data_IF_579355288349
#
_entry.id   IF_579355288349
#
_cell.length_a   1.000
_cell.length_b   1.000
_cell.length_c   1.000
_cell.angle_alpha   90.00
_cell.angle_beta   90.00
_cell.angle_gamma   90.00
#
_symmetry.space_group_name_H-M   'P 1'
#
loop_
_entity.id
_entity.type
_entity.pdbx_description
1 polymer ?
#
# COMPACT_ATOMS: atom_id res chain seq x y z
N UNK A 1 13.38 -24.88 13.09
CA UNK A 1 12.04 -25.16 12.67
C UNK A 1 12.08 -24.65 11.57
N UNK A 2 11.43 -24.02 10.33
CA UNK A 2 11.15 -23.32 9.39
C UNK A 2 10.00 -22.22 9.81
N UNK A 3 10.10 -21.14 10.31
CA UNK A 3 8.43 -20.14 10.56
C UNK A 3 7.42 -20.60 9.23
N UNK A 4 6.24 -20.48 9.97
CA UNK A 4 5.38 -20.36 8.33
C UNK A 4 5.41 -19.11 7.70
N UNK A 5 6.02 -18.48 7.23
CA UNK A 5 6.41 -17.19 6.51
C UNK A 5 7.42 -17.80 5.03
N UNK A 6 8.34 -18.65 5.65
CA UNK A 6 9.74 -19.03 4.95
C UNK A 6 8.53 -20.07 4.55
N UNK A 7 7.79 -20.99 4.82
CA UNK A 7 7.23 -22.11 4.84
C UNK A 7 6.27 -21.44 3.47
N UNK A 8 5.32 -20.65 3.60
CA UNK A 8 5.04 -19.95 2.68
C UNK A 8 5.73 -19.45 1.82
N UNK A 9 6.28 -19.02 1.53
CA UNK A 9 7.68 -18.92 0.35
C UNK A 9 8.04 -19.80 -0.43
N UNK A 10 8.30 -21.01 0.19
CA UNK A 10 8.73 -22.39 -0.15
C UNK A 10 7.99 -22.99 -1.03
N UNK A 11 6.68 -22.77 -0.41
CA UNK A 11 5.60 -23.47 -1.43
C UNK A 11 4.89 -22.14 -2.37
N UNK A 12 5.46 -21.49 -2.95
CA UNK A 12 5.14 -20.45 -3.77
C UNK A 12 5.82 -20.84 -4.74
N UNK A 13 5.00 -21.91 -5.71
CA UNK A 13 5.50 -22.70 -6.87
C UNK A 13 5.35 -21.94 -8.26
N UNK A 14 4.12 -21.15 -7.77
CA UNK A 14 3.73 -20.16 -9.14
C UNK A 14 4.85 -18.75 -9.47
N UNK A 15 5.69 -18.52 -8.45
CA UNK A 15 6.28 -17.37 -8.13
C UNK A 15 7.22 -16.96 -9.46
N UNK A 16 7.56 -16.23 -10.14
CA UNK A 16 7.86 -16.04 -11.39
C UNK A 16 9.51 -15.60 -10.76
N UNK A 17 10.57 -16.30 -11.64
CA UNK A 17 11.76 -16.16 -11.21
C UNK A 17 12.41 -14.76 -11.97
N UNK A 18 13.49 -14.18 -11.48
CA UNK A 18 13.94 -12.64 -11.79
C UNK A 18 15.36 -13.57 -12.88
N UNK A 19 15.25 -13.20 -13.98
CA UNK A 19 16.55 -13.08 -14.75
C UNK A 19 15.69 -14.31 -15.94
N UNK A 20 14.53 -15.01 -15.37
CA UNK A 20 14.17 -16.38 -16.57
C UNK A 20 12.31 -15.83 -17.15
N UNK A 21 11.90 -15.48 -16.00
CA UNK A 21 10.60 -15.37 -16.25
C UNK A 21 10.51 -13.65 -16.04
N UNK A 22 10.94 -12.46 -15.58
CA UNK A 22 10.88 -11.48 -15.86
C UNK A 22 12.15 -10.42 -15.50
N UNK A 23 12.23 -9.64 -16.23
CA UNK A 23 13.38 -8.72 -16.03
C UNK A 23 12.68 -6.92 -15.46
N UNK A 24 13.79 -6.74 -14.52
CA UNK A 24 13.45 -4.94 -13.99
C UNK A 24 14.84 -4.23 -14.32
N UNK A 25 14.07 -3.09 -14.52
CA UNK A 25 15.61 -1.89 -14.73
C UNK A 25 14.94 -0.67 -13.66
N UNK A 26 15.54 -0.77 -12.20
CA UNK A 26 14.44 0.23 -11.33
C UNK A 26 14.60 1.56 -11.43
N UNK A 27 15.79 2.19 -12.60
CA UNK A 27 16.25 3.39 -12.40
C UNK A 27 16.21 3.59 -13.96
N UNK A 28 14.92 2.84 -14.55
CA UNK A 28 14.46 3.32 -16.17
C UNK A 28 13.25 4.41 -16.07
N UNK A 29 12.77 4.76 -17.39
CA UNK A 29 11.50 4.98 -17.75
C UNK A 29 10.48 3.89 -17.25
N UNK A 30 11.22 2.91 -17.62
CA UNK A 30 10.01 1.70 -17.11
C UNK A 30 10.63 1.11 -16.36
N UNK A 31 9.94 0.38 -15.18
CA UNK A 31 10.96 -0.83 -14.52
C UNK A 31 10.69 -2.47 -14.77
N UNK A 32 9.56 -2.51 -15.92
CA UNK A 32 9.35 -3.72 -16.29
C UNK A 32 9.46 -4.26 -17.39
N UNK A 33 11.04 -4.40 -18.06
CA UNK A 33 11.55 -4.94 -19.04
C UNK A 33 10.93 -6.08 -19.92
N UNK A 34 10.86 -7.04 -19.15
CA UNK A 34 9.96 -8.27 -19.57
C UNK A 34 9.63 -8.57 -18.68
N UNK A 35 8.39 -9.76 -18.85
CA UNK A 35 7.72 -10.44 -17.80
C UNK A 35 7.13 -11.70 -18.70
N UNK A 36 7.03 -12.51 -18.15
CA UNK A 36 6.97 -14.17 -19.24
C UNK A 36 4.97 -13.95 -19.47
N UNK A 37 4.49 -13.34 -20.26
CA UNK A 37 3.16 -13.35 -20.62
C UNK A 37 2.28 -14.54 -20.58
N UNK A 38 2.89 -15.80 -21.19
CA UNK A 38 2.46 -17.10 -21.03
C UNK A 38 1.95 -17.57 -19.80
N UNK A 39 3.15 -17.51 -18.42
CA UNK A 39 2.63 -17.63 -17.24
C UNK A 39 1.54 -16.98 -16.65
N UNK A 40 1.43 -15.54 -16.89
CA UNK A 40 0.02 -14.76 -16.88
C UNK A 40 -0.96 -15.23 -17.24
N UNK A 41 -0.84 -15.67 -18.26
CA UNK A 41 -2.14 -16.17 -19.10
C UNK A 41 -2.28 -17.22 -18.91
N UNK A 42 -1.51 -18.28 -18.48
CA UNK A 42 -1.64 -20.11 -18.55
C UNK A 42 -2.19 -20.42 -17.11
N UNK A 43 -1.49 -19.56 -15.93
CA UNK A 43 -1.54 -20.03 -14.63
C UNK A 43 -2.51 -19.45 -13.62
N UNK A 44 -3.60 -20.54 -13.54
CA UNK A 44 -5.04 -19.59 -12.79
C UNK A 44 -5.35 -18.85 -11.97
N UNK A 45 -3.99 -18.80 -11.23
CA UNK A 45 -4.24 -17.49 -10.12
C UNK A 45 -3.87 -15.96 -10.50
N UNK A 46 -2.78 -15.85 -11.83
CA UNK A 46 -2.70 -14.63 -12.31
C UNK A 46 -3.46 -14.22 -13.07
N UNK A 47 -3.98 -15.12 -14.10
CA UNK A 47 -5.40 -14.69 -14.99
C UNK A 47 -6.80 -14.36 -13.81
N UNK A 48 -6.76 -15.19 -13.04
CA UNK A 48 -7.79 -14.69 -12.11
C UNK A 48 -7.72 -13.51 -11.32
N UNK A 49 -6.75 -12.83 -10.77
CA UNK A 49 -6.01 -12.00 -10.51
C UNK A 49 -6.55 -10.84 -11.38
N UNK A 50 -6.10 -10.89 -12.67
CA UNK A 50 -5.60 -10.22 -14.16
C UNK A 50 -6.87 -9.89 -14.09
N UNK A 51 -8.12 -10.32 -13.88
CA UNK A 51 -9.44 -10.27 -14.21
C UNK A 51 -10.69 -9.14 -13.68
N UNK A 52 -9.53 -9.67 -12.15
CA UNK A 52 -10.13 -8.06 -10.90
C UNK A 52 -9.76 -6.75 -10.92
N UNK A 53 -8.80 -6.83 -12.06
CA UNK A 53 -8.49 -5.24 -12.59
C UNK A 53 -9.22 -4.63 -13.95
N UNK A 54 -9.72 -5.35 -14.26
CA UNK A 54 -10.70 -5.09 -15.39
C UNK A 54 -12.26 -4.68 -15.02
N UNK A 55 -12.33 -3.12 -15.84
CA UNK A 55 -13.49 -2.60 -15.29
C UNK A 55 -13.55 -1.53 -13.73
N UNK A 56 -11.81 -2.24 -12.89
CA UNK A 56 -12.00 -1.56 -11.86
C UNK A 56 -11.79 -0.03 -11.71
N UNK A 57 -12.85 0.99 -10.77
CA UNK A 57 -12.64 2.34 -10.47
C UNK A 57 -11.80 2.92 -9.25
N UNK A 58 -10.46 3.88 -9.73
CA UNK A 58 -9.66 3.53 -9.11
C UNK A 58 -10.32 4.70 -7.85
N UNK A 59 -10.98 6.04 -8.42
CA UNK A 59 -11.09 7.00 -7.56
C UNK A 59 -12.25 6.75 -6.71
N UNK A 60 -11.96 6.44 -5.65
CA UNK A 60 -12.61 6.75 -4.45
C UNK A 60 -14.36 7.44 -4.44
N UNK A 61 -14.26 8.76 -4.76
CA UNK A 61 -15.37 9.93 -4.45
C UNK A 61 -16.38 9.13 -5.47
N UNK A 62 -15.90 7.88 -6.59
CA UNK A 62 -17.16 7.78 -7.16
C UNK A 62 -18.07 6.97 -6.64
N UNK A 63 -18.96 7.11 -6.80
CA UNK A 63 -19.96 5.79 -6.34
C UNK A 63 -19.86 4.39 -6.76
N UNK A 64 -19.00 3.50 -6.40
CA UNK A 64 -19.09 2.25 -6.77
C UNK A 64 -19.80 1.75 -6.15
N UNK A 65 -20.12 0.84 -7.32
CA UNK A 65 -21.63 -0.23 -7.25
C UNK A 65 -21.20 -1.97 -7.28
N UNK A 66 -20.83 -2.51 -6.23
CA UNK A 66 -20.18 -4.05 -6.22
C UNK A 66 -21.24 -4.81 -7.28
N UNK A 67 -21.46 -4.85 -8.19
CA UNK A 67 -21.72 -5.73 -9.47
C UNK A 67 -21.97 -7.48 -8.81
N UNK A 68 -22.61 -8.25 -9.38
CA UNK A 68 -22.48 -9.71 -9.15
C UNK A 68 -21.62 -10.09 -10.20
N UNK A 69 -20.97 -9.74 -10.98
CA UNK A 69 -19.93 -10.18 -11.94
C UNK A 69 -18.83 -9.28 -10.83
N UNK A 70 -18.52 -8.55 -10.43
CA UNK A 70 -16.96 -8.31 -9.45
C UNK A 70 -17.48 -9.66 -8.44
N UNK A 71 -18.32 -9.59 -7.44
CA UNK A 71 -18.57 -10.80 -6.82
C UNK A 71 -18.00 -11.77 -7.58
N UNK A 72 -18.44 -12.17 -8.25
CA UNK A 72 -18.34 -13.97 -8.78
C UNK A 72 -16.86 -13.96 -9.32
N UNK A 73 -16.27 -12.69 -9.91
CA UNK A 73 -14.62 -12.62 -10.09
C UNK A 73 -13.85 -13.12 -8.93
N UNK A 74 -14.41 -12.27 -7.94
CA UNK A 74 -12.86 -11.77 -6.90
C UNK A 74 -13.61 -13.80 -5.88
N UNK A 75 -14.61 -14.22 -5.82
CA UNK A 75 -14.72 -15.81 -5.71
C UNK A 75 -14.36 -17.09 -6.19
N UNK A 76 -14.20 -16.51 -7.70
CA UNK A 76 -13.60 -17.48 -8.29
C UNK A 76 -12.05 -17.76 -8.22
N UNK A 77 -11.38 -15.85 -8.17
CA UNK A 77 -10.05 -15.77 -7.95
C UNK A 77 -10.29 -16.56 -6.54
N UNK A 78 -10.40 -16.13 -5.85
CA UNK A 78 -10.40 -17.22 -4.24
C UNK A 78 -10.15 -18.49 -4.18
N UNK A 79 -11.49 -19.19 -5.37
CA UNK A 79 -11.51 -20.63 -5.58
C UNK A 79 -10.10 -21.04 -5.93
N UNK A 80 -9.31 -20.12 -7.40
CA UNK A 80 -8.25 -20.46 -7.43
C UNK A 80 -7.17 -20.35 -6.50
N UNK A 81 -6.77 -19.69 -5.53
CA UNK A 81 -5.69 -19.63 -4.68
C UNK A 81 -5.93 -20.70 -3.13
N UNK A 82 -7.35 -21.03 -3.21
CA UNK A 82 -7.50 -22.26 -2.45
C UNK A 82 -6.86 -23.81 -2.48
N UNK A 83 -6.69 -23.87 -4.26
CA UNK A 83 -6.23 -24.57 -4.63
C UNK A 83 -4.72 -25.12 -4.63
N UNK A 84 -4.19 -24.05 -4.02
CA UNK A 84 -2.62 -23.77 -4.05
C UNK A 84 -2.19 -24.66 -2.86
N UNK A 85 -0.95 -25.27 -2.67
CA UNK A 85 -0.18 -25.38 -1.82
C UNK A 85 0.35 -24.47 -0.77
N UNK A 86 0.35 -23.09 -0.97
CA UNK A 86 0.70 -22.01 -0.20
C UNK A 86 -0.67 -21.26 0.69
N UNK A 87 -1.78 -21.69 0.15
CA UNK A 87 -2.66 -21.43 0.42
C UNK A 87 -3.13 -22.45 1.48
N UNK A 88 -2.80 -23.26 0.93
CA UNK A 88 -3.74 -24.58 1.82
C UNK A 88 -2.56 -24.96 3.29
N UNK A 89 -1.63 -24.41 3.46
CA UNK A 89 -0.64 -24.36 4.29
C UNK A 89 -1.01 -23.52 5.12
N UNK A 90 -1.23 -21.75 4.95
CA UNK A 90 -1.78 -20.71 5.63
C UNK A 90 -3.01 -21.56 6.63
N UNK A 91 -4.20 -21.90 5.61
CA UNK A 91 -5.18 -22.27 5.71
C UNK A 91 -5.07 -23.09 7.35
N UNK A 92 -4.10 -24.48 7.16
CA UNK A 92 -4.19 -25.28 8.11
C UNK A 92 -3.20 -24.50 9.29
N UNK A 93 -2.45 -23.77 9.37
CA UNK A 93 -1.74 -23.06 10.45
C UNK A 93 -2.89 -22.16 11.05
N UNK A 94 -3.90 -21.39 10.27
CA UNK A 94 -5.06 -20.68 10.78
C UNK A 94 -5.82 -21.51 11.30
N UNK A 95 -5.99 -22.61 10.96
CA UNK A 95 -6.90 -23.53 11.69
C UNK A 95 -6.21 -24.24 13.34
N UNK A 96 -4.79 -24.54 13.19
CA UNK A 96 -4.43 -24.91 14.14
C UNK A 96 -4.22 -24.03 15.08
N UNK A 97 -3.82 -22.28 15.06
CA UNK A 97 -3.60 -21.77 16.00
C UNK A 97 -5.26 -21.25 16.17
N UNK A 98 -6.45 -21.37 15.80
CA UNK A 98 -7.79 -21.53 15.88
C UNK A 98 -8.53 -19.90 15.53
N UNK A 99 -7.65 -19.28 14.38
CA UNK A 99 -8.17 -17.92 13.57
C UNK A 99 -8.69 -18.68 12.54
N UNK A 100 -9.27 -19.68 12.11
CA UNK A 100 -9.67 -19.80 10.88
C UNK A 100 -10.96 -21.49 10.74
N UNK A 101 -11.71 -21.01 10.32
CA UNK A 101 -12.46 -22.71 9.97
C UNK A 101 -11.83 -23.47 9.75
N UNK A 102 -12.32 -24.63 9.63
CA UNK A 102 -11.73 -26.11 9.26
C UNK A 102 -12.13 -26.17 7.99
N UNK A 103 -13.15 -25.96 7.55
CA UNK A 103 -13.44 -26.09 6.19
C UNK A 103 -13.57 -25.47 5.28
N UNK A 104 -12.78 -25.76 3.97
CA UNK A 104 -12.37 -24.50 2.84
C UNK A 104 -13.35 -23.91 2.17
N UNK A 105 -15.00 -24.24 2.31
CA UNK A 105 -15.87 -23.45 2.21
C UNK A 105 -16.15 -22.06 3.09
N UNK A 106 -15.87 -22.54 4.53
CA UNK A 106 -15.71 -21.21 5.78
C UNK A 106 -14.86 -20.17 5.53
N UNK A 107 -13.69 -21.03 5.18
CA UNK A 107 -12.52 -20.34 5.11
C UNK A 107 -12.45 -19.42 3.85
N UNK A 108 -13.10 -20.01 2.92
CA UNK A 108 -13.42 -19.01 1.55
C UNK A 108 -14.34 -17.81 1.95
N UNK A 109 -15.12 -18.23 2.94
CA UNK A 109 -15.98 -16.98 2.65
C UNK A 109 -15.85 -15.86 3.95
N UNK A 110 -14.94 -16.51 4.81
CA UNK A 110 -14.03 -15.83 5.88
C UNK A 110 -12.99 -15.06 4.84
N UNK A 111 -12.54 -15.52 4.11
CA UNK A 111 -11.41 -14.70 3.21
C UNK A 111 -12.21 -13.48 2.38
N UNK A 112 -13.31 -14.49 1.72
CA UNK A 112 -14.06 -12.87 1.11
C UNK A 112 -14.81 -11.62 2.15
N UNK A 113 -14.92 -12.07 2.52
CA UNK A 113 -15.45 -11.17 3.91
C UNK A 113 -14.34 -9.93 4.56
N UNK A 114 -13.09 -10.42 4.79
CA UNK A 114 -11.82 -10.11 5.20
C UNK A 114 -11.49 -9.17 4.01
N UNK A 115 -11.33 -9.31 2.76
CA UNK A 115 -10.68 -8.99 1.36
C UNK A 115 -11.35 -8.31 0.61
N UNK A 116 -12.60 -8.55 0.69
CA UNK A 116 -13.32 -8.13 -0.87
C UNK A 116 -14.81 -7.40 -0.56
N UNK A 117 -15.30 -7.65 0.94
CA UNK A 117 -16.55 -6.79 1.57
C UNK A 117 -15.91 -5.62 1.66
N UNK A 118 -16.76 -4.35 0.95
CA UNK A 118 -16.60 -2.99 0.93
C UNK A 118 -16.94 -2.17 2.64
N UNK A 119 -16.01 -1.48 3.55
CA UNK A 119 -16.33 -0.48 4.50
C UNK A 119 -16.36 0.84 4.42
N UNK A 120 -16.90 1.82 4.99
CA UNK A 120 -16.35 2.93 5.02
C UNK A 120 -14.85 3.65 5.34
N UNK A 121 -14.32 4.10 4.89
CA UNK A 121 -12.57 4.44 5.20
C UNK A 121 -12.54 5.98 5.55
N UNK A 122 -13.90 5.96 6.42
CA UNK A 122 -13.77 7.81 6.67
C UNK A 122 -13.27 7.97 8.58
N UNK A 123 -12.14 8.77 7.96
CA UNK A 123 -11.22 9.15 8.92
C UNK A 123 -11.97 9.95 10.17
N UNK A 124 -12.70 10.00 11.38
CA UNK A 124 -13.00 10.91 12.40
C UNK A 124 -14.80 11.06 12.01
N UNK A 125 -14.97 11.36 12.99
CA UNK A 125 -16.83 11.47 13.38
C UNK A 125 -17.00 12.83 12.99
N UNK A 126 -15.95 14.02 12.74
CA UNK A 126 -16.02 15.08 12.56
C UNK A 126 -15.96 15.47 10.58
N UNK A 127 -15.53 14.31 9.97
CA UNK A 127 -15.88 14.53 8.69
C UNK A 127 -16.93 13.90 8.53
N UNK A 128 -17.63 12.89 9.38
CA UNK A 128 -19.22 12.71 9.26
C UNK A 128 -19.94 13.74 9.22
N UNK A 129 -19.41 15.02 10.43
CA UNK A 129 -20.31 16.04 10.70
C UNK A 129 -20.35 17.74 9.41
N UNK A 130 -19.09 17.14 8.60
CA UNK A 130 -18.78 18.42 7.59
C UNK A 130 -20.07 18.22 6.76
N UNK A 131 -20.41 16.63 6.04
CA UNK A 131 -21.08 15.92 5.58
C UNK A 131 -22.28 16.51 5.99
N UNK A 132 -22.76 17.09 7.15
CA UNK A 132 -24.52 17.24 7.78
C UNK A 132 -24.46 18.80 7.31
N UNK A 133 -23.27 19.28 6.71
CA UNK A 133 -23.88 20.66 6.21
C UNK A 133 -24.21 21.03 4.88
N UNK A 134 -23.36 20.17 3.66
CA UNK A 134 -22.95 20.56 2.76
C UNK A 134 -24.53 19.65 2.15
N UNK A 135 -25.53 19.72 0.92
CA UNK A 135 -26.44 18.82 0.54
C UNK A 135 -25.63 18.35 -0.44
N UNK A 136 -24.96 17.11 -0.26
CA UNK A 136 -24.42 16.49 -1.08
C UNK A 136 -25.18 15.21 -0.70
N UNK A 137 -25.10 14.32 -1.52
CA UNK A 137 -26.13 13.05 -1.06
C UNK A 137 -25.65 12.44 -0.56
N UNK A 138 -26.49 11.98 0.66
CA UNK A 138 -25.87 10.65 1.68
C UNK A 138 -25.62 9.17 1.05
N UNK A 139 -26.08 9.08 -0.10
CA UNK A 139 -25.49 7.80 -1.06
C UNK A 139 -24.22 7.12 -1.59
N UNK A 140 -23.21 8.55 -1.33
CA UNK A 140 -21.84 8.77 -1.82
C UNK A 140 -21.26 8.22 -0.56
N UNK A 141 -21.45 7.28 -0.01
CA UNK A 141 -20.76 6.38 1.28
C UNK A 141 -19.72 5.64 0.02
N UNK A 142 -17.94 6.57 0.25
CA UNK A 142 -17.17 5.83 0.05
C UNK A 142 -16.95 4.57 0.81
N UNK A 143 -17.22 3.58 0.15
CA UNK A 143 -16.79 2.04 0.34
C UNK A 143 -15.48 1.83 -0.64
N UNK A 144 -14.54 1.22 0.26
CA UNK A 144 -13.49 0.48 -0.28
C UNK A 144 -13.46 -0.87 0.25
N UNK A 145 -13.01 -2.06 -0.40
CA UNK A 145 -12.37 -3.29 0.57
C UNK A 145 -10.91 -3.28 0.56
N UNK A 146 -10.40 -4.18 1.57
CA UNK A 146 -8.91 -4.00 1.74
C UNK A 146 -8.25 -4.79 0.72
N UNK A 147 -8.70 -5.73 -0.35
CA UNK A 147 -8.36 -6.02 -1.90
C UNK A 147 -7.92 -4.90 -2.66
N UNK A 148 -8.95 -3.73 -2.75
CA UNK A 148 -8.76 -2.96 -3.63
C UNK A 148 -7.36 -1.95 -3.07
N UNK A 149 -8.07 -1.58 -1.96
CA UNK A 149 -6.25 -0.59 -0.97
C UNK A 149 -5.11 -1.50 -1.42
N UNK A 150 -5.06 -2.50 -1.19
CA UNK A 150 -3.90 -3.33 -0.89
C UNK A 150 -3.30 -3.44 -2.62
N UNK A 151 -3.83 -4.50 -3.18
CA UNK A 151 -3.96 -4.74 -4.36
C UNK A 151 -3.84 -4.05 -5.79
N UNK A 152 -5.12 -3.74 -5.87
CA UNK A 152 -5.76 -2.69 -7.22
C UNK A 152 -5.23 -0.89 -7.11
N UNK A 153 -5.17 -0.29 -6.21
CA UNK A 153 -4.46 0.80 -5.82
C UNK A 153 -5.85 1.63 -5.61
N UNK A 154 -5.63 2.83 -5.09
CA UNK A 154 -7.11 4.33 -5.19
C UNK A 154 -6.60 5.60 -5.31
N UNK A 155 -6.69 6.26 -5.95
CA UNK A 155 -6.79 7.61 -5.71
C UNK A 155 -7.50 8.67 -5.04
N UNK A 156 -6.84 9.41 -4.21
CA UNK A 156 -7.83 10.05 -3.56
C UNK A 156 -7.30 11.87 -3.65
N UNK A 157 -8.05 12.49 -4.02
CA UNK A 157 -7.18 14.24 -3.80
C UNK A 157 -6.38 14.48 -4.89
N UNK A 158 -5.52 13.98 -5.79
CA UNK A 158 -4.73 14.11 -6.71
C UNK A 158 -3.13 13.14 -5.78
N UNK A 159 -3.59 11.93 -4.97
CA UNK A 159 -2.91 11.11 -4.58
C UNK A 159 -3.30 9.80 -4.70
N UNK A 160 -2.09 8.87 -4.87
CA UNK A 160 -2.28 7.45 -4.86
C UNK A 160 -2.36 6.53 -3.46
N UNK A 161 -3.40 6.01 -3.09
CA UNK A 161 -2.84 5.51 -1.79
C UNK A 161 -2.98 3.98 -2.25
N UNK A 162 -2.36 3.18 -1.20
CA UNK A 162 -2.64 1.74 -1.20
C UNK A 162 -1.67 1.41 -2.61
N UNK A 163 -1.93 0.65 -3.12
CA UNK A 163 -1.02 0.18 -4.64
C UNK A 163 0.09 -0.59 -4.57
N UNK A 164 0.00 -1.94 -3.61
CA UNK A 164 1.48 -2.42 -3.29
C UNK A 164 1.75 -3.46 -3.70
N UNK A 165 0.99 -3.73 -5.48
CA UNK A 165 1.15 -4.84 -6.07
C UNK A 165 1.67 -4.87 -7.24
N UNK A 166 2.91 -6.05 -7.39
CA UNK A 166 3.58 -5.78 -9.03
C UNK A 166 3.15 -5.92 -9.46
N UNK A 167 2.14 -7.15 -10.07
CA UNK A 167 1.34 -7.47 -11.31
C UNK A 167 0.20 -5.79 -11.75
N UNK A 168 -0.36 -4.91 -10.67
CA UNK A 168 -0.74 -4.39 -10.64
C UNK A 168 -0.24 -3.45 -11.57
N UNK A 169 0.84 -2.79 -10.87
CA UNK A 169 1.94 -2.19 -11.29
C UNK A 169 2.15 -2.24 -12.73
N UNK A 170 2.85 -3.05 -12.92
CA UNK A 170 2.75 -4.20 -14.02
C UNK A 170 2.22 -3.65 -15.02
N UNK A 171 0.60 -4.06 -15.06
CA UNK A 171 -0.31 -3.65 -16.17
C UNK A 171 -0.69 -2.28 -16.18
N UNK A 172 -0.65 -1.18 -15.20
CA UNK A 172 -0.70 -0.30 -15.91
C UNK A 172 0.26 0.43 -16.51
N UNK A 173 1.24 -0.51 -16.23
CA UNK A 173 2.93 0.46 -16.73
C UNK A 173 2.53 -0.09 -18.50
N UNK A 174 1.92 -1.38 -18.66
CA UNK A 174 1.80 -1.88 -20.29
C UNK A 174 0.64 -0.72 -20.52
N UNK A 175 -0.27 -0.45 -20.22
CA UNK A 175 -1.43 0.64 -20.33
C UNK A 175 -0.63 1.89 -20.71
N UNK A 176 0.50 2.95 -20.05
CA UNK A 176 0.72 3.84 -19.98
C UNK A 176 0.28 4.48 -19.08
N UNK A 177 -0.07 4.30 -17.96
CA UNK A 177 -0.84 4.85 -17.10
C UNK A 177 0.66 5.08 -15.82
N UNK A 178 1.56 4.22 -16.02
CA UNK A 178 2.82 4.97 -15.23
C UNK A 178 3.49 5.54 -15.37
N UNK A 179 4.38 6.97 -14.89
CA UNK A 179 5.16 7.79 -15.24
C UNK A 179 6.05 7.45 -13.75
N UNK A 180 7.24 6.92 -14.15
CA UNK A 180 8.78 6.61 -12.91
C UNK A 180 9.11 7.96 -12.79
N UNK A 181 8.99 8.48 -11.85
CA UNK A 181 10.23 9.49 -11.22
C UNK A 181 11.38 9.22 -10.60
N UNK A 182 11.64 8.03 -10.69
CA UNK A 182 13.19 7.63 -10.34
C UNK A 182 13.52 7.09 -9.35
N UNK A 183 14.49 5.97 -9.28
CA UNK A 183 14.80 5.16 -8.22
C UNK A 183 16.09 6.09 -7.43
N UNK A 184 15.74 6.44 -6.26
CA UNK A 184 16.45 6.94 -5.33
C UNK A 184 17.29 6.21 -4.67
N UNK A 185 17.05 4.89 -4.76
CA UNK A 185 17.28 3.54 -3.64
C UNK A 185 17.85 2.25 -4.24
N UNK A 186 18.56 2.26 -5.75
CA UNK A 186 18.55 1.61 -6.43
C UNK A 186 20.45 1.23 -6.36
N UNK A 187 21.20 0.90 -6.01
CA UNK A 187 22.16 0.56 -6.21
C UNK A 187 22.53 -0.38 -7.47
N UNK A 188 23.28 0.18 -8.52
CA UNK A 188 23.25 -0.40 -9.74
C UNK A 188 24.29 -1.35 -10.14
N UNK A 189 23.36 -2.26 -9.82
CA UNK A 189 23.23 -3.32 -10.19
C UNK A 189 23.85 -4.92 -9.55
N UNK A 190 23.46 -6.01 -10.03
CA UNK A 190 23.17 -7.36 -9.11
C UNK A 190 22.50 -7.14 -7.66
N UNK A 191 21.61 -6.63 -8.22
CA UNK A 191 20.51 -6.82 -6.88
C UNK A 191 19.78 -7.84 -6.56
N UNK A 192 19.75 -9.21 -6.17
CA UNK A 192 18.87 -9.93 -6.16
C UNK A 192 17.01 -9.67 -5.03
N UNK A 193 17.32 -8.48 -4.45
CA UNK A 193 16.02 -7.98 -3.64
C UNK A 193 14.78 -8.47 -4.43
N UNK A 194 13.77 -8.63 -2.92
CA UNK A 194 12.44 -9.57 -3.59
C UNK A 194 11.79 -8.38 -3.37
N UNK A 195 12.10 -7.46 -3.23
CA UNK A 195 11.15 -5.96 -2.90
C UNK A 195 11.84 -4.76 -3.68
N UNK A 196 11.12 -3.86 -3.86
CA UNK A 196 11.23 -2.66 -4.90
C UNK A 196 10.70 -1.21 -4.26
N UNK A 197 11.46 -0.45 -3.93
CA UNK A 197 10.78 0.69 -3.59
C UNK A 197 10.79 2.25 -4.33
N UNK A 198 9.68 2.51 -5.03
CA UNK A 198 9.76 3.52 -6.12
C UNK A 198 8.99 4.83 -6.21
N UNK A 199 9.39 5.64 -6.87
CA UNK A 199 8.48 6.95 -6.60
C UNK A 199 7.96 6.63 -8.00
N UNK A 200 7.02 7.21 -8.54
CA UNK A 200 5.63 6.91 -9.62
C UNK A 200 4.12 8.14 -9.45
N UNK A 201 4.05 8.00 -10.56
CA UNK A 201 2.83 8.60 -10.87
C UNK A 201 1.98 7.66 -11.78
N UNK A 202 0.77 7.50 -10.86
CA UNK A 202 -0.51 6.71 -11.59
C UNK A 202 -1.46 7.68 -12.12
N UNK A 203 -2.22 7.96 -13.38
CA UNK A 203 -2.70 8.42 -14.45
C UNK A 203 -2.89 10.12 -13.88
N UNK A 204 -1.76 10.16 -12.94
CA UNK A 204 -1.50 11.79 -12.77
C UNK A 204 -1.54 12.06 -11.53
N UNK A 205 -1.65 11.09 -10.97
CA UNK A 205 -1.70 11.11 -9.30
C UNK A 205 -0.17 10.52 -8.97
N UNK A 206 -0.44 11.53 -7.91
CA UNK A 206 1.23 10.94 -7.24
C UNK A 206 1.37 9.97 -6.17
N UNK A 207 2.70 9.12 -6.98
CA UNK A 207 2.94 8.28 -5.31
C UNK A 207 4.19 8.11 -4.97
N UNK A 208 4.73 8.76 -3.37
CA UNK A 208 5.93 8.62 -2.73
C UNK A 208 6.08 7.19 -2.57
N UNK A 209 7.73 6.69 -2.25
CA UNK A 209 7.92 5.30 -1.87
C UNK A 209 6.99 4.15 -1.59
N UNK A 210 6.67 3.56 -2.75
CA UNK A 210 5.76 2.48 -2.60
C UNK A 210 6.74 1.35 -2.77
N UNK A 211 6.51 0.87 -1.66
CA UNK A 211 6.86 -0.67 -1.65
C UNK A 211 6.41 -1.56 -1.95
N UNK A 212 6.74 -2.96 -2.69
CA UNK A 212 6.13 -4.09 -3.37
C UNK A 212 6.95 -5.22 -3.14
N UNK A 213 6.30 -6.35 -3.28
CA UNK A 213 7.24 -7.29 -3.90
C UNK A 213 7.07 -7.86 -5.47
N UNK A 214 8.19 -7.99 -5.92
CA UNK A 214 8.66 -8.27 -7.32
C UNK A 214 8.41 -9.72 -7.66
N UNK A 215 7.70 -10.47 -8.39
CA UNK A 215 7.38 -11.85 -9.13
C UNK A 215 6.41 -12.95 -7.97
N UNK A 216 6.74 -12.69 -7.12
CA UNK A 216 5.64 -13.35 -5.68
C UNK A 216 4.07 -13.92 -6.47
N UNK A 217 3.54 -14.70 -6.72
CA UNK A 217 2.09 -15.07 -7.05
C UNK A 217 0.92 -14.46 -6.16
N UNK A 218 -0.29 -13.82 -6.43
CA UNK A 218 -1.43 -13.59 -6.06
C UNK A 218 -1.74 -13.89 -4.40
N UNK A 219 -1.70 -15.51 -4.72
CA UNK A 219 -2.13 -16.49 -3.59
C UNK A 219 -0.91 -16.31 -2.51
N UNK A 220 0.59 -16.16 -2.98
CA UNK A 220 1.46 -16.08 -2.08
C UNK A 220 1.30 -14.57 -0.97
N UNK A 221 1.00 -13.36 -1.72
CA UNK A 221 0.77 -12.31 -1.17
C UNK A 221 -0.66 -12.49 -0.13
N UNK A 222 -1.53 -12.51 -0.52
CA UNK A 222 -2.90 -13.22 -0.05
C UNK A 222 -2.67 -13.97 1.13
N UNK A 223 -2.28 -15.17 1.14
CA UNK A 223 -1.57 -15.63 2.30
C UNK A 223 -1.15 -15.17 3.40
N UNK A 224 0.28 -14.40 2.77
CA UNK A 224 1.13 -14.03 3.79
C UNK A 224 0.62 -12.74 4.74
N UNK A 225 -0.08 -12.14 3.67
CA UNK A 225 -0.96 -10.75 4.34
C UNK A 225 -2.05 -11.10 5.06
N UNK A 226 -2.66 -12.13 5.27
CA UNK A 226 -4.13 -12.85 5.72
C UNK A 226 -3.26 -13.95 7.47
N UNK A 227 -1.97 -14.10 6.79
CA UNK A 227 -1.39 -14.55 7.92
C UNK A 227 -0.87 -13.66 9.18
N UNK A 228 -0.23 -13.13 8.50
CA UNK A 228 0.30 -11.49 9.31
C UNK A 228 -0.73 -10.92 9.90
N UNK A 229 -1.97 -10.51 9.25
CA UNK A 229 -3.02 -9.60 10.02
C UNK A 229 -3.72 -10.65 10.91
N UNK A 230 -4.09 -11.61 11.26
CA UNK A 230 -4.33 -12.96 11.95
C UNK A 230 -3.84 -13.28 12.92
N UNK A 231 -2.32 -13.43 12.86
CA UNK A 231 -1.74 -14.57 13.63
C UNK A 231 -0.65 -13.83 14.14
N UNK A 232 -0.54 -12.13 13.30
CA UNK A 232 0.40 -11.56 14.02
C UNK A 232 0.04 -10.61 15.30
N UNK A 233 1.20 -10.05 16.01
CA UNK A 233 1.48 -9.41 17.19
C UNK A 233 0.99 -7.79 17.44
N UNK A 234 1.12 -7.29 16.03
CA UNK A 234 1.08 -6.24 15.92
C UNK A 234 1.03 -5.07 14.44
N UNK A 235 1.00 -4.27 14.11
CA UNK A 235 1.14 -3.63 12.68
C UNK A 235 2.49 -3.73 12.21
N UNK A 236 3.12 -4.59 12.45
CA UNK A 236 4.24 -5.01 11.89
C UNK A 236 4.63 -6.41 12.60
N UNK A 237 5.38 -7.50 10.99
CA UNK A 237 5.46 -8.25 11.42
C UNK A 237 7.16 -8.64 10.83
N UNK A 238 8.05 -8.86 11.39
CA UNK A 238 9.57 -9.18 10.53
C UNK A 238 9.17 -11.22 10.37
N UNK A 239 9.72 -11.27 9.12
CA UNK A 239 10.04 -12.27 8.43
C UNK A 239 10.81 -11.93 7.65
N UNK A 240 11.60 -13.50 7.42
CA UNK A 240 12.61 -13.79 6.54
C UNK A 240 11.86 -14.89 5.06
N UNK A 241 11.84 -14.36 3.78
CA UNK A 241 11.68 -14.64 2.69
C UNK A 241 12.97 -14.47 1.64
N UNK A 242 13.00 -16.04 1.00
CA UNK A 242 14.27 -15.79 0.26
C UNK A 242 15.39 -15.45 0.66
N UNK A 243 15.70 -15.92 2.16
CA UNK A 243 16.99 -15.23 2.55
C UNK A 243 17.12 -14.10 2.88
N UNK A 244 16.07 -12.84 2.46
CA UNK A 244 15.94 -11.83 3.22
C UNK A 244 14.98 -11.33 4.29
N UNK A 245 15.65 -10.71 5.16
CA UNK A 245 14.85 -10.21 5.97
C UNK A 245 13.53 -8.85 5.48
N UNK A 246 12.56 -8.75 6.10
CA UNK A 246 11.57 -8.40 5.22
C UNK A 246 10.88 -7.90 6.56
N UNK A 247 9.86 -7.06 6.42
CA UNK A 247 8.96 -6.00 7.62
C UNK A 247 7.61 -6.15 6.63
N UNK A 248 6.45 -7.10 7.31
CA UNK A 248 5.15 -6.88 6.81
C UNK A 248 4.37 -6.10 7.46
N UNK A 249 4.37 -5.17 7.07
CA UNK A 249 3.44 -4.10 7.53
C UNK A 249 1.68 -4.41 7.58
N UNK A 250 1.04 -4.60 8.22
CA UNK A 250 -0.48 -4.39 8.37
C UNK A 250 -1.53 -3.28 9.45
N UNK A 251 -2.27 -2.12 8.23
CA UNK A 251 -2.85 -1.71 9.12
C UNK A 251 -4.42 -2.25 9.22
N UNK A 252 -5.01 -2.03 10.34
CA UNK A 252 -5.82 -2.14 11.24
C UNK A 252 -7.11 -0.48 11.13
N UNK A 253 -8.07 -1.25 10.36
CA UNK A 253 -9.22 0.03 10.28
C UNK A 253 -10.17 -0.42 10.86
N UNK A 254 -10.75 -0.01 11.86
CA UNK A 254 -12.40 -0.23 12.48
C UNK A 254 -12.45 -2.38 12.61
N UNK A 255 -11.61 -2.66 12.31
CA UNK A 255 -11.16 -4.30 12.95
C UNK A 255 -11.04 -4.86 11.47
N UNK A 256 -11.20 -4.42 10.26
CA UNK A 256 -10.93 -4.12 9.18
C UNK A 256 -9.49 -4.81 8.83
N UNK A 257 -8.62 -4.96 7.93
CA UNK A 257 -7.68 -4.90 7.32
C UNK A 257 -7.45 -3.28 6.29
N UNK A 258 -6.82 -2.68 6.65
CA UNK A 258 -6.68 -1.53 6.46
C UNK A 258 -5.58 -1.41 4.95
N UNK A 259 -4.31 -1.71 5.33
CA UNK A 259 -3.45 -1.98 4.20
C UNK A 259 -2.69 -3.01 4.36
N UNK A 260 -2.20 -3.83 3.59
CA UNK A 260 -0.55 -4.94 3.76
C UNK A 260 0.25 -4.02 2.61
N UNK A 261 1.52 -4.66 3.25
CA UNK A 261 2.60 -4.21 2.15
C UNK A 261 3.77 -4.38 2.85
N UNK A 262 5.21 -4.86 1.88
CA UNK A 262 6.44 -5.59 2.51
C UNK A 262 6.95 -3.80 2.51
N UNK A 263 7.85 -3.93 3.61
CA UNK A 263 9.13 -2.71 3.92
C UNK A 263 10.74 -3.33 4.27
N UNK A 264 11.59 -2.93 3.09
CA UNK A 264 12.44 -3.63 3.43
C UNK A 264 13.34 -3.23 4.56
N UNK A 265 13.79 -3.97 5.74
CA UNK A 265 15.14 -3.44 6.96
C UNK A 265 15.84 -2.34 6.41
N UNK A 266 15.48 -1.31 7.08
CA UNK A 266 16.77 0.00 6.96
C UNK A 266 16.21 1.02 5.84
N UNK A 267 14.63 0.77 5.48
CA UNK A 267 14.04 1.87 5.00
C UNK A 267 13.09 2.12 5.93
N UNK A 268 12.63 2.10 6.83
CA UNK A 268 11.92 2.04 8.16
C UNK A 268 12.23 3.53 8.78
N UNK A 269 13.18 4.19 8.95
CA UNK A 269 14.14 5.48 9.71
C UNK A 269 13.49 6.88 8.76
N UNK A 270 13.22 6.05 8.16
CA UNK A 270 12.80 7.47 6.53
C UNK A 270 11.38 7.97 6.81
N UNK A 271 10.56 6.95 6.93
CA UNK A 271 9.17 7.16 6.89
C UNK A 271 8.69 8.23 7.24
N UNK A 272 9.09 8.98 8.45
CA UNK A 272 8.66 10.55 8.79
C UNK A 272 9.85 11.45 8.42
N UNK A 273 10.67 11.39 7.50
CA UNK A 273 11.89 12.45 6.93
C UNK A 273 10.70 12.23 5.37
N UNK A 274 10.01 11.68 4.98
CA UNK A 274 9.12 11.48 3.51
C UNK A 274 7.49 12.38 3.92
N UNK A 275 7.05 12.04 5.26
CA UNK A 275 5.90 12.88 5.71
C UNK A 275 6.22 14.15 5.57
N UNK A 276 7.76 14.44 6.74
CA UNK A 276 8.04 15.58 6.35
C UNK A 276 8.29 16.29 5.00
N UNK A 277 8.73 15.81 4.16
CA UNK A 277 9.03 15.86 2.48
C UNK A 277 7.63 16.70 1.93
N UNK A 278 6.74 15.34 1.95
CA UNK A 278 5.14 15.24 1.51
C UNK A 278 4.95 16.83 2.30
N UNK A 279 5.07 16.45 3.05
CA UNK A 279 4.24 18.16 3.73
C UNK A 279 5.19 19.88 3.45
N UNK A 280 6.35 19.56 3.08
CA UNK A 280 7.06 20.62 2.57
C UNK A 280 6.36 20.90 1.10
N UNK A 281 6.27 19.99 0.26
CA UNK A 281 5.88 19.86 -0.76
C UNK A 281 4.18 20.33 -1.06
N UNK A 282 3.62 19.95 -0.14
CA UNK A 282 1.81 20.24 0.27
C UNK A 282 2.06 21.81 0.36
N UNK A 283 3.26 22.43 1.15
CA UNK A 283 3.13 23.96 1.23
C UNK A 283 3.78 24.89 0.65
N UNK A 284 4.74 24.15 -0.73
CA UNK A 284 4.80 24.80 -1.51
C UNK A 284 3.70 24.68 -2.80
N UNK A 285 2.70 23.96 -3.39
CA UNK A 285 1.78 23.72 -3.43
C UNK A 285 0.67 24.67 -3.76
N UNK A 286 0.63 24.64 -2.28
CA UNK A 286 -0.27 25.54 -1.63
C UNK A 286 0.27 27.26 -1.21
N UNK A 287 1.54 27.07 -1.40
CA UNK A 287 1.96 28.86 -1.50
C UNK A 287 1.85 29.22 -0.33
N UNK A 288 1.99 28.87 0.65
CA UNK A 288 2.03 29.22 2.40
C UNK A 288 3.59 30.19 2.67
N UNK A 289 4.50 30.13 2.21
CA UNK A 289 5.48 30.88 1.69
C UNK A 289 7.02 29.99 2.56
N UNK A 290 8.20 30.16 2.22
CA UNK A 290 9.66 29.99 3.10
C UNK A 290 9.38 29.63 4.41
N UNK A 291 8.64 30.83 4.88
CA UNK A 291 8.98 30.74 6.36
C UNK A 291 7.54 31.42 7.27
N UNK A 292 7.48 30.56 8.31
CA UNK A 292 6.42 31.05 9.58
C UNK A 292 6.68 30.56 10.49
N UNK A 293 6.02 31.09 11.21
CA UNK A 293 5.73 30.70 12.89
C UNK A 293 5.91 29.26 13.23
N UNK A 294 6.83 28.29 14.49
CA UNK A 294 6.33 26.82 14.29
C UNK A 294 4.70 26.56 14.70
N UNK A 295 4.08 27.10 15.23
CA UNK A 295 2.78 26.98 15.82
C UNK A 295 1.80 27.14 14.55
N UNK A 296 1.74 27.78 13.63
CA UNK A 296 1.13 28.44 12.64
C UNK A 296 1.40 27.05 11.45
N UNK A 297 2.71 26.75 11.38
CA UNK A 297 3.33 25.43 10.70
C UNK A 297 2.30 24.13 11.33
N UNK A 298 3.01 23.76 12.39
CA UNK A 298 2.08 22.85 13.07
C UNK A 298 0.64 22.85 13.12
N UNK A 299 -0.60 23.79 12.82
CA UNK A 299 -1.85 23.74 12.55
C UNK A 299 -1.92 23.40 11.12
N UNK A 300 -1.01 23.71 10.50
CA UNK A 300 -1.22 23.41 8.83
C UNK A 300 -1.19 22.06 8.56
N UNK A 301 -0.10 21.35 9.36
CA UNK A 301 0.39 20.04 9.49
C UNK A 301 -1.14 19.08 10.28
N UNK A 302 -1.41 19.82 11.25
CA UNK A 302 -2.56 18.83 11.92
C UNK A 302 -3.46 19.05 11.83
N UNK A 303 -4.01 19.82 11.29
CA UNK A 303 -5.55 20.61 11.20
C UNK A 303 -5.81 20.75 9.29
N UNK A 304 -4.92 21.18 8.53
CA UNK A 304 -5.20 21.15 6.77
C UNK A 304 -4.43 20.36 6.07
N UNK A 305 -3.03 19.77 6.27
CA UNK A 305 -2.57 18.77 5.24
C UNK A 305 -2.57 17.11 5.74
N UNK A 306 -2.79 17.18 7.75
CA UNK A 306 -3.52 15.24 8.23
C UNK A 306 -4.57 15.46 8.19
N UNK A 307 -5.29 16.40 7.57
CA UNK A 307 -6.66 16.36 7.11
C UNK A 307 -7.16 16.32 5.57
N UNK A 308 -6.26 16.53 5.07
CA UNK A 308 -5.74 16.05 3.74
C UNK A 308 -6.22 14.75 3.21
N UNK A 309 -7.12 14.37 2.43
CA UNK A 309 -7.09 13.01 1.83
C UNK A 309 -6.15 12.44 1.43
N UNK A 310 -6.03 11.22 1.79
CA UNK A 310 -4.76 10.13 1.04
C UNK A 310 -3.51 10.10 1.91
N UNK A 311 -3.56 11.16 2.71
CA UNK A 311 -1.99 11.67 3.05
C UNK A 311 -1.52 10.71 4.90
N UNK A 312 -0.33 10.74 4.97
CA UNK A 312 -0.10 9.80 6.15
C UNK A 312 -0.01 10.73 7.10
N UNK A 313 -1.16 9.91 8.09
CA UNK A 313 -1.76 10.89 9.24
C UNK A 313 -1.36 9.76 10.43
N UNK A 314 -0.78 10.23 11.60
CA UNK A 314 -0.76 9.82 12.82
C UNK A 314 0.28 9.76 13.63
N UNK A 315 1.58 10.50 12.78
CA UNK A 315 2.65 11.03 13.21
C UNK A 315 2.43 12.49 14.36
N UNK A 316 3.29 12.68 15.55
CA UNK A 316 3.03 13.86 15.88
C UNK A 316 4.11 15.00 15.04
N UNK A 317 3.37 16.22 14.82
CA UNK A 317 3.98 17.46 14.24
C UNK A 317 5.43 17.54 14.71
N UNK A 318 5.74 17.36 16.13
CA UNK A 318 7.18 17.45 16.74
C UNK A 318 8.20 16.40 16.28
N UNK A 319 7.60 14.86 15.84
CA UNK A 319 8.17 13.95 15.08
C UNK A 319 8.80 14.53 13.54
N UNK A 320 7.92 14.78 13.39
CA UNK A 320 8.42 15.34 11.72
C UNK A 320 9.31 16.48 11.50
N UNK A 321 8.32 17.55 12.04
CA UNK A 321 9.47 18.83 12.10
C UNK A 321 10.97 18.56 12.37
N UNK A 322 11.12 17.73 14.08
CA UNK A 322 12.65 17.26 14.55
C UNK A 322 13.32 16.46 13.31
N UNK A 323 12.33 15.70 12.70
CA UNK A 323 12.70 15.03 11.75
C UNK A 323 13.56 15.52 10.75
N UNK A 324 12.83 16.33 10.06
CA UNK A 324 13.33 17.57 8.96
C UNK A 324 14.24 18.37 9.64
N UNK A 325 14.09 18.91 10.60
CA UNK A 325 15.52 19.53 11.44
C UNK A 325 17.18 18.88 11.16
N UNK A 326 16.88 17.30 11.84
CA UNK A 326 17.99 16.67 11.47
C UNK A 326 18.13 16.62 10.31
N UNK A 327 17.97 16.40 9.46
CA UNK A 327 17.94 16.56 7.83
C UNK A 327 18.13 17.68 6.76
N UNK A 328 18.19 18.87 7.53
CA UNK A 328 18.64 20.04 6.98
C UNK A 328 17.80 20.87 5.98
N UNK A 329 16.29 20.03 6.25
CA UNK A 329 15.09 20.35 4.95
C UNK A 329 14.73 21.58 5.67
N UNK A 330 14.97 22.24 7.29
CA UNK A 330 14.35 23.33 7.76
C UNK A 330 15.32 24.00 8.85
N UNK A 331 15.15 25.35 9.05
CA UNK A 331 15.93 25.46 10.22
C UNK A 331 14.82 26.09 10.97
N UNK A 332 14.86 25.85 12.72
CA UNK A 332 14.37 26.94 13.28
C UNK A 332 15.24 27.30 14.37
N UNK A 333 14.28 28.95 14.45
CA UNK A 333 14.99 30.09 15.23
C UNK A 333 14.14 30.73 15.37
N UNK A 334 14.54 31.39 17.17
CA UNK A 334 13.60 31.99 17.99
C UNK A 334 13.73 33.65 17.14
N UNK A 335 12.60 34.70 16.96
CA UNK A 335 13.09 35.22 16.66
C UNK A 335 12.87 36.50 17.90
N UNK A 336 13.03 38.12 17.76
CA UNK A 336 13.31 39.11 19.19
C UNK A 336 11.68 39.21 19.82
N UNK A 337 11.04 38.65 19.24
CA UNK A 337 9.69 38.37 20.26
C UNK A 337 9.59 37.10 21.04
N UNK A 338 10.32 36.53 20.56
CA UNK A 338 10.58 34.68 22.02
C UNK A 338 9.91 33.97 20.80
N UNK A 339 9.15 34.15 19.40
CA UNK A 339 8.24 33.31 18.35
C UNK A 339 9.11 32.28 18.00
N UNK A 340 9.13 31.22 18.08
CA UNK A 340 10.00 30.01 17.23
C UNK A 340 9.66 30.01 15.86
N UNK A 341 10.36 30.58 14.66
CA UNK A 341 10.06 30.30 13.50
C UNK A 341 10.69 29.16 12.64
N UNK A 342 9.99 28.78 11.31
CA UNK A 342 10.71 28.05 11.16
C UNK A 342 10.92 28.07 9.46
N UNK A 343 11.78 28.02 9.00
CA UNK A 343 12.61 28.25 7.63
C UNK A 343 12.78 27.23 6.61
N UNK A 344 11.85 27.08 5.74
CA UNK A 344 12.14 25.81 4.94
C UNK A 344 13.41 26.26 4.09
N UNK A 345 14.26 25.03 3.58
CA UNK A 345 15.60 25.34 3.27
C UNK A 345 15.19 24.51 1.76
N UNK A 346 15.85 25.38 0.31
CA UNK A 346 15.90 24.41 -0.78
C UNK A 346 16.60 24.00 -0.96
#
# INVERSE_FOLDING_TARGET
MSDIYSTLWTLDHNRLRRGVDYRVTPCGDRLFRFVNQDTLENVPTYRAFLNLLDNYEADVNKPENVTEKEKNDARAFLNRCLDTEVMQKAHNFLVEEGYAPKGKKGFKDMLYDMWFTPYTRTHSDKAQRQVYFSRVDKSANVSSSAFEHTFLGETRCGHVIGFHNWLRLYSEECLGNIQHKGCKWCDCGCDDRIIFTIDFDWKGNNKTRDSFFVGTSPEFELALYTVCFLAGDGAKTEVVLGGQRVTITTYKLNGYIGSCYPILEGDSGDNLLDEGLDFLEYLENEDFGPEMGKRRLKRIYEEDYTKWCGRRCETAFSQVLRTLERNDNVEIYSNNHGVDIVTILE
#
